data_IF_196284723179
#
_entry.id   IF_196284723179
#
_cell.length_a   1.000
_cell.length_b   1.000
_cell.length_c   1.000
_cell.angle_alpha   90.00
_cell.angle_beta   90.00
_cell.angle_gamma   90.00
#
_symmetry.space_group_name_H-M   'P 1'
#
loop_
_entity.id
_entity.type
_entity.pdbx_description
1 polymer ?
#
# COMPACT_ATOMS: atom_id res chain seq x y z
N UNK A 1 4.52 4.68 -37.81
CA UNK A 1 3.39 4.49 -37.82
C UNK A 1 3.31 2.94 -38.07
N UNK A 2 3.35 2.19 -37.23
CA UNK A 2 2.76 0.47 -37.74
C UNK A 2 2.73 -0.37 -36.37
N UNK A 3 2.48 0.41 -35.13
CA UNK A 3 2.15 -0.49 -34.30
C UNK A 3 0.40 -1.00 -33.74
N UNK A 4 -0.20 -0.05 -34.01
CA UNK A 4 -1.89 -0.40 -33.74
C UNK A 4 -1.75 -1.60 -34.89
N UNK A 5 -2.22 -2.33 -35.67
CA UNK A 5 -2.46 -3.90 -36.15
C UNK A 5 -1.78 -4.75 -35.90
N UNK A 6 -0.66 -4.98 -34.72
CA UNK A 6 -0.67 -6.30 -34.16
C UNK A 6 -1.16 -6.63 -33.18
N UNK A 7 -2.06 -5.80 -32.57
CA UNK A 7 -3.38 -5.92 -31.46
C UNK A 7 -4.72 -6.08 -32.10
N UNK A 8 -5.34 -7.14 -32.33
CA UNK A 8 -6.72 -6.73 -32.73
C UNK A 8 -7.95 -6.46 -32.05
N UNK A 9 -8.86 -6.34 -31.94
CA UNK A 9 -9.50 -5.55 -30.92
C UNK A 9 -9.59 -6.57 -29.07
N UNK A 10 -9.58 -6.04 -28.09
CA UNK A 10 -9.39 -6.73 -26.93
C UNK A 10 -10.62 -7.37 -26.76
N UNK A 11 -10.92 -8.60 -25.95
CA UNK A 11 -12.36 -9.56 -25.89
C UNK A 11 -12.66 -8.11 -24.35
N UNK A 12 -13.86 -7.69 -24.50
CA UNK A 12 -14.40 -7.18 -23.42
C UNK A 12 -14.39 -8.31 -22.06
N UNK A 13 -13.93 -7.68 -21.32
CA UNK A 13 -14.19 -8.69 -19.61
C UNK A 13 -15.63 -9.34 -19.65
N UNK A 14 -16.15 -10.49 -19.39
CA UNK A 14 -17.10 -10.84 -19.19
C UNK A 14 -18.17 -10.16 -18.02
N UNK A 15 -19.28 -10.19 -17.45
CA UNK A 15 -19.73 -9.20 -16.67
C UNK A 15 -19.35 -10.00 -15.04
N UNK A 16 -18.80 -10.75 -14.85
CA UNK A 16 -18.47 -11.15 -13.63
C UNK A 16 -16.90 -11.12 -13.56
N UNK A 17 -16.26 -11.34 -14.30
CA UNK A 17 -15.38 -10.51 -14.68
C UNK A 17 -15.04 -9.36 -14.35
N UNK A 18 -15.79 -8.38 -15.02
CA UNK A 18 -16.04 -6.71 -14.92
C UNK A 18 -16.25 -6.40 -13.21
N UNK A 19 -16.82 -7.66 -12.07
CA UNK A 19 -18.05 -7.41 -11.06
C UNK A 19 -16.28 -8.19 -9.84
N UNK A 20 -15.86 -8.68 -10.41
CA UNK A 20 -14.37 -8.93 -9.78
C UNK A 20 -13.63 -7.68 -10.02
N UNK A 21 -13.46 -7.31 -11.11
CA UNK A 21 -12.46 -6.43 -10.86
C UNK A 21 -12.65 -5.18 -10.58
N UNK A 22 -14.00 -4.69 -10.29
CA UNK A 22 -15.11 -3.43 -9.57
C UNK A 22 -14.57 -3.89 -7.90
N UNK A 23 -14.64 -5.32 -7.17
CA UNK A 23 -14.54 -5.54 -6.07
C UNK A 23 -13.42 -5.05 -5.76
N UNK A 24 -12.12 -5.99 -6.14
CA UNK A 24 -10.72 -5.74 -6.02
C UNK A 24 -10.07 -4.25 -5.84
N UNK A 25 -10.74 -3.20 -6.67
CA UNK A 25 -11.21 -1.83 -7.06
C UNK A 25 -11.58 -1.47 -5.63
N UNK A 26 -12.23 -1.85 -4.96
CA UNK A 26 -13.12 -1.11 -3.84
C UNK A 26 -11.96 -1.80 -2.80
N UNK A 27 -11.50 -3.07 -2.72
CA UNK A 27 -10.97 -3.35 -1.88
C UNK A 27 -9.02 -2.31 -1.33
N UNK A 28 -9.10 -2.02 -3.22
CA UNK A 28 -7.62 -1.34 -2.98
C UNK A 28 -7.82 0.01 -2.59
N UNK A 29 -9.26 0.75 -2.76
CA UNK A 29 -9.31 1.69 -2.36
C UNK A 29 -9.23 1.79 -0.90
N UNK A 30 -9.85 1.01 -0.33
CA UNK A 30 -10.47 1.14 1.11
C UNK A 30 -8.86 0.43 1.78
N UNK A 31 -8.00 -0.44 0.94
CA UNK A 31 -6.17 -0.50 1.51
C UNK A 31 -5.91 1.23 1.11
N UNK A 32 -5.66 1.64 0.37
CA UNK A 32 -4.92 2.74 0.24
C UNK A 32 -6.16 4.09 0.88
N UNK A 33 -6.70 4.57 0.91
CA UNK A 33 -7.57 5.67 1.57
C UNK A 33 -7.74 6.07 3.03
N UNK A 34 -8.02 4.41 3.62
CA UNK A 34 -7.86 4.58 5.27
C UNK A 34 -6.86 5.19 5.93
N UNK A 35 -5.66 4.20 4.98
CA UNK A 35 -4.51 4.59 5.89
C UNK A 35 -3.90 6.22 5.72
N UNK A 36 -4.87 6.58 4.45
CA UNK A 36 -4.16 8.09 3.65
C UNK A 36 -4.88 9.22 4.97
N UNK A 37 -6.18 8.77 5.12
CA UNK A 37 -7.07 9.89 6.07
C UNK A 37 -6.54 9.55 7.58
N UNK A 38 -6.48 8.41 7.90
CA UNK A 38 -6.04 7.89 9.60
C UNK A 38 -4.87 8.56 9.07
N UNK A 39 -3.67 8.29 8.34
CA UNK A 39 -2.23 8.95 8.58
C UNK A 39 -2.15 10.43 9.02
N UNK A 40 -3.14 11.24 8.31
CA UNK A 40 -3.27 12.70 8.23
C UNK A 40 -4.32 13.49 9.49
N UNK A 41 -5.11 12.45 10.04
CA UNK A 41 -5.68 12.35 11.56
C UNK A 41 -4.86 12.10 12.45
N UNK A 42 -3.99 11.13 12.20
CA UNK A 42 -2.86 10.99 13.42
C UNK A 42 -2.41 12.21 13.61
N UNK A 43 -1.68 12.44 12.84
CA UNK A 43 -0.55 13.88 12.83
C UNK A 43 -1.36 14.81 13.25
N UNK A 44 -2.35 15.52 12.87
CA UNK A 44 -3.08 17.01 13.40
C UNK A 44 -3.36 16.24 14.88
N UNK A 45 -3.87 15.69 15.50
CA UNK A 45 -3.93 14.78 16.82
C UNK A 45 -2.41 14.73 17.23
N UNK A 46 -1.63 14.81 17.17
CA UNK A 46 -0.29 14.47 17.38
C UNK A 46 0.39 15.82 17.62
N UNK A 47 0.09 17.03 16.30
CA UNK A 47 0.59 18.50 16.54
C UNK A 47 -0.14 19.10 17.89
N UNK A 48 -1.59 18.60 17.82
CA UNK A 48 -2.51 19.83 18.77
C UNK A 48 -2.27 19.11 19.86
N UNK A 49 -1.90 17.51 20.18
CA UNK A 49 -1.01 17.31 21.65
C UNK A 49 0.25 17.57 21.81
N UNK A 50 1.03 18.26 20.92
CA UNK A 50 2.18 18.69 21.10
C UNK A 50 1.93 19.90 21.50
N UNK A 51 0.91 20.93 21.54
CA UNK A 51 1.12 22.24 21.02
C UNK A 51 0.38 22.50 22.76
N UNK A 52 -0.17 21.19 22.93
CA UNK A 52 -0.89 21.47 24.62
C UNK A 52 -0.03 20.72 25.44
N UNK A 53 0.75 20.35 25.17
CA UNK A 53 1.88 20.12 26.42
C UNK A 53 1.34 18.72 26.89
N UNK A 54 0.93 18.03 26.35
CA UNK A 54 0.63 16.70 26.02
C UNK A 54 1.05 15.60 25.50
N UNK A 55 2.22 15.43 25.01
CA UNK A 55 2.86 14.72 23.97
C UNK A 55 2.98 13.54 24.69
N UNK A 56 3.85 13.16 26.21
CA UNK A 56 3.78 12.39 26.43
C UNK A 56 2.74 10.83 26.83
N UNK A 57 1.33 11.41 26.03
CA UNK A 57 -0.08 10.34 26.58
C UNK A 57 -0.02 8.99 25.22
N UNK A 58 0.89 8.65 24.62
CA UNK A 58 1.53 7.26 23.47
C UNK A 58 2.30 6.48 24.14
N UNK A 59 1.38 5.50 24.38
CA UNK A 59 2.04 4.17 25.00
C UNK A 59 2.50 3.42 23.78
N UNK A 60 3.54 2.62 24.14
CA UNK A 60 4.46 1.96 23.00
C UNK A 60 3.05 0.74 22.64
N UNK A 61 2.34 0.20 23.51
CA UNK A 61 0.56 -0.57 22.85
C UNK A 61 -0.11 0.24 22.28
N UNK A 62 -0.36 1.19 22.21
CA UNK A 62 -0.81 2.69 21.20
C UNK A 62 -0.12 2.53 19.72
N UNK A 63 1.41 2.42 20.07
CA UNK A 63 1.78 2.40 18.44
C UNK A 63 2.20 1.07 17.92
N UNK A 64 1.97 -0.18 18.67
CA UNK A 64 1.92 -1.56 18.06
C UNK A 64 0.51 -1.57 17.39
N UNK A 65 -0.49 -1.39 17.93
CA UNK A 65 -1.77 -1.42 17.44
C UNK A 65 -2.38 -0.70 16.22
N UNK A 66 -1.90 0.42 15.82
CA UNK A 66 -1.45 1.14 15.20
C UNK A 66 -0.70 0.49 13.93
N UNK A 67 0.49 0.28 13.98
CA UNK A 67 1.55 -0.09 13.15
C UNK A 67 0.81 -1.46 12.40
N UNK A 68 0.21 -2.56 13.28
CA UNK A 68 -0.93 -3.69 12.84
C UNK A 68 -1.76 -2.96 12.01
N UNK A 69 -2.73 -2.31 12.13
CA UNK A 69 -3.97 -1.54 11.29
C UNK A 69 -3.49 -1.35 10.35
N UNK A 70 -2.10 -0.24 9.86
CA UNK A 70 -1.43 0.05 8.68
C UNK A 70 -1.01 -0.73 7.88
N UNK A 71 -0.26 -1.72 8.73
CA UNK A 71 0.21 -2.67 8.33
C UNK A 71 -1.11 -4.14 7.49
N UNK A 72 -2.27 -4.20 8.17
CA UNK A 72 -2.92 -5.04 7.45
C UNK A 72 -3.43 -4.19 6.59
N UNK A 73 -4.27 -3.20 6.29
CA UNK A 73 -4.21 -2.37 5.34
C UNK A 73 -3.65 -2.50 4.04
N UNK A 74 -2.33 -2.56 4.04
CA UNK A 74 -1.33 -2.59 3.39
C UNK A 74 -1.15 -3.71 2.51
N UNK A 75 -1.59 -4.88 3.14
CA UNK A 75 -1.71 -6.87 3.00
C UNK A 75 -2.71 -6.81 2.19
N UNK A 76 -4.12 -6.25 2.52
CA UNK A 76 -4.82 -5.64 1.89
C UNK A 76 -5.12 -5.56 0.45
N UNK A 77 -4.73 -3.88 1.15
CA UNK A 77 -3.97 -3.62 -1.41
C UNK A 77 -3.37 -4.11 -1.79
N UNK A 78 -2.01 -4.59 -0.99
CA UNK A 78 -1.18 -5.59 -1.93
C UNK A 78 -1.91 -6.72 -2.59
N UNK A 79 -2.61 -7.45 -1.86
CA UNK A 79 -3.80 -8.84 -2.00
C UNK A 79 -4.75 -8.31 -3.45
N UNK A 80 -5.24 -7.22 -3.59
CA UNK A 80 -6.42 -6.97 -4.33
C UNK A 80 -5.58 -6.14 -5.72
N UNK A 81 -4.09 -5.97 -5.52
CA UNK A 81 -3.44 -5.67 -6.52
C UNK A 81 -3.01 -6.97 -6.94
N UNK A 82 -2.46 -7.43 -6.67
CA UNK A 82 -1.78 -8.93 -6.70
C UNK A 82 -3.23 -9.60 -8.18
N UNK A 83 -4.36 -9.57 -7.08
CA UNK A 83 -5.23 -10.74 -7.84
C UNK A 83 -5.66 -9.45 -9.01
N UNK A 84 -5.76 -8.52 -8.74
CA UNK A 84 -6.65 -7.84 -10.56
C UNK A 84 -5.02 -7.85 -11.45
N UNK A 85 -4.05 -7.89 -11.13
CA UNK A 85 -2.86 -8.05 -11.83
C UNK A 85 -2.82 -9.56 -12.45
N UNK A 86 -3.24 -10.35 -12.02
CA UNK A 86 -3.53 -11.97 -12.45
C UNK A 86 -4.61 -12.05 -13.16
N UNK A 87 -5.76 -11.79 -12.95
CA UNK A 87 -7.16 -11.80 -13.45
C UNK A 87 -6.74 -11.02 -14.84
N UNK A 88 -6.29 -9.85 -15.13
CA UNK A 88 -5.98 -8.64 -16.14
C UNK A 88 -5.22 -9.65 -17.32
N UNK A 89 -4.35 -10.09 -16.59
CA UNK A 89 -3.08 -11.27 -17.33
C UNK A 89 -3.48 -12.40 -18.21
N UNK A 90 -4.75 -13.07 -17.06
CA UNK A 90 -5.38 -14.42 -17.88
C UNK A 90 -6.58 -14.32 -18.53
N UNK A 91 -7.18 -13.04 -18.60
CA UNK A 91 -8.60 -12.48 -19.11
C UNK A 91 -8.33 -11.94 -20.24
N UNK A 92 -7.03 -10.97 -19.76
CA UNK A 92 -7.27 -9.89 -21.47
C UNK A 92 -5.50 -10.19 -21.85
N UNK A 93 -4.29 -11.02 -21.14
CA UNK A 93 -3.21 -11.13 -21.50
C UNK A 93 -1.86 -10.25 -20.80
N UNK A 94 -0.62 -10.78 -21.18
CA UNK A 94 0.40 -10.46 -20.71
C UNK A 94 1.67 -9.43 -21.23
N UNK A 95 2.07 -8.75 -20.57
CA UNK A 95 2.64 -7.57 -21.17
C UNK A 95 2.42 -6.38 -21.50
N UNK A 96 2.74 -5.28 -22.14
CA UNK A 96 1.97 -4.08 -22.63
C UNK A 96 0.45 -4.71 -23.10
N UNK A 97 -0.33 -3.90 -22.00
CA UNK A 97 -1.89 -3.84 -22.98
C UNK A 97 -1.58 -2.88 -23.82
N UNK A 98 -3.13 -3.35 -24.86
CA UNK A 98 -3.15 -1.97 -26.37
C UNK A 98 -4.03 -0.58 -25.55
N UNK A 99 -4.75 -1.03 -24.65
CA UNK A 99 -5.41 0.20 -23.40
C UNK A 99 -5.54 -0.69 -21.86
N UNK A 100 -5.18 0.68 -20.85
CA UNK A 100 -4.83 0.75 -19.43
C UNK A 100 -5.99 -0.02 -19.13
N UNK A 101 -6.44 -0.73 -18.16
CA UNK A 101 -7.74 -1.01 -17.35
C UNK A 101 -7.05 -0.33 -16.31
N UNK A 102 -8.69 0.34 -16.08
CA UNK A 102 -8.97 1.34 -15.14
C UNK A 102 -9.49 0.85 -13.77
N UNK A 103 -9.73 0.68 -12.91
CA UNK A 103 -9.87 0.03 -11.63
C UNK A 103 -9.66 0.39 -10.29
N UNK A 104 -10.36 1.96 -10.01
CA UNK A 104 -9.48 2.69 -9.30
C UNK A 104 -9.84 2.17 -7.46
N UNK A 105 -8.38 2.08 -7.41
CA UNK A 105 -7.49 3.28 -7.22
C UNK A 105 -6.54 2.82 -8.01
N UNK A 106 -6.34 1.50 -9.11
CA UNK A 106 -5.18 0.71 -9.87
C UNK A 106 -5.62 1.07 -10.97
N UNK A 107 -4.24 1.27 -11.73
CA UNK A 107 -4.12 1.82 -13.50
C UNK A 107 -3.34 0.73 -13.89
N UNK A 108 -3.66 -0.63 -14.63
CA UNK A 108 -3.12 -1.56 -14.69
C UNK A 108 -2.66 -1.25 -16.58
N UNK A 109 -1.54 -1.49 -16.51
CA UNK A 109 -0.75 -1.06 -18.24
C UNK A 109 -0.07 -2.14 -18.82
N UNK A 110 0.85 -3.10 -17.52
CA UNK A 110 1.47 -3.87 -17.61
C UNK A 110 1.33 -4.69 -16.37
N UNK A 111 0.22 -6.22 -16.71
CA UNK A 111 -0.14 -7.00 -15.47
C UNK A 111 0.53 -7.32 -14.79
N UNK A 112 2.01 -7.68 -15.20
CA UNK A 112 3.30 -8.56 -14.49
C UNK A 112 3.78 -6.94 -13.89
N UNK A 113 3.92 -6.28 -13.93
CA UNK A 113 4.13 -4.90 -13.06
C UNK A 113 3.55 -4.69 -12.02
N UNK A 114 2.34 -5.10 -12.29
CA UNK A 114 1.24 -4.46 -11.48
C UNK A 114 0.82 -5.86 -9.95
N UNK A 115 1.30 -7.02 -10.60
CA UNK A 115 1.30 -8.57 -9.87
C UNK A 115 2.85 -8.26 -8.82
N UNK A 116 4.04 -7.61 -9.32
CA UNK A 116 5.20 -7.25 -8.51
C UNK A 116 4.67 -6.38 -7.43
N UNK A 117 4.37 -5.40 -7.99
CA UNK A 117 3.98 -3.79 -7.01
C UNK A 117 3.37 -4.56 -5.57
N UNK A 118 2.13 -5.61 -5.97
CA UNK A 118 0.91 -5.78 -4.97
C UNK A 118 1.50 -7.16 -3.99
N UNK A 119 2.88 -7.73 -4.75
CA UNK A 119 3.60 -8.89 -4.26
C UNK A 119 4.55 -7.94 -3.12
N UNK A 120 5.01 -7.16 -3.58
CA UNK A 120 5.97 -5.72 -3.01
C UNK A 120 5.58 -5.34 -2.00
N UNK A 121 4.08 -4.82 -1.91
CA UNK A 121 3.55 -4.18 -0.90
C UNK A 121 2.89 -5.35 0.17
N UNK A 122 2.85 -6.14 -0.32
CA UNK A 122 2.09 -7.40 0.70
C UNK A 122 3.00 -8.03 1.52
N UNK A 123 4.41 -7.96 1.41
CA UNK A 123 5.56 -8.42 1.96
C UNK A 123 5.53 -7.55 3.04
N UNK A 124 5.66 -6.24 2.58
CA UNK A 124 6.37 -5.27 3.41
C UNK A 124 5.26 -5.07 4.40
N UNK A 125 3.67 -5.05 4.28
CA UNK A 125 2.54 -5.58 5.31
C UNK A 125 2.83 -6.47 6.18
N UNK A 126 3.40 -7.43 5.78
CA UNK A 126 3.40 -8.57 6.16
C UNK A 126 4.55 -8.44 7.50
N UNK A 127 5.49 -8.27 6.76
CA UNK A 127 6.47 -7.56 8.08
C UNK A 127 6.39 -6.83 8.95
N UNK A 128 5.61 -5.81 8.82
CA UNK A 128 5.16 -4.67 9.90
C UNK A 128 4.05 -5.22 10.63
N UNK A 129 3.09 -6.29 10.37
CA UNK A 129 2.20 -7.44 11.15
C UNK A 129 3.36 -7.61 12.04
N UNK A 130 4.11 -8.48 11.38
CA UNK A 130 5.24 -8.77 12.13
C UNK A 130 6.05 -8.39 13.18
N UNK A 131 6.37 -7.27 13.10
CA UNK A 131 7.57 -6.55 13.76
C UNK A 131 6.27 -5.85 14.61
N UNK A 132 4.77 -5.59 14.66
CA UNK A 132 4.12 -5.29 15.51
C UNK A 132 3.53 -6.15 16.86
N UNK A 133 3.11 -7.45 16.25
CA UNK A 133 3.09 -8.74 16.95
C UNK A 133 4.17 -9.25 17.76
N UNK A 134 4.95 -9.39 17.32
CA UNK A 134 6.29 -10.53 17.18
C UNK A 134 7.19 -9.56 18.52
N UNK A 135 7.25 -8.14 18.09
CA UNK A 135 8.02 -7.37 18.89
C UNK A 135 9.04 -7.02 18.49
N UNK A 136 9.59 -7.00 17.50
CA UNK A 136 10.93 -7.45 16.65
C UNK A 136 11.29 -6.27 16.94
N UNK A 137 12.61 -6.14 17.42
CA UNK A 137 13.87 -5.13 17.84
C UNK A 137 14.93 -5.05 16.95
N UNK A 138 14.84 -3.57 16.71
CA UNK A 138 16.47 -3.09 15.82
C UNK A 138 15.75 -2.99 14.39
N UNK A 139 14.50 -3.44 14.34
CA UNK A 139 13.92 -3.33 12.37
C UNK A 139 13.77 -2.01 12.35
N UNK A 140 13.96 -0.80 12.40
CA UNK A 140 13.51 0.54 12.44
C UNK A 140 14.41 0.44 10.87
N UNK A 141 15.65 0.59 10.55
CA UNK A 141 16.36 0.67 10.10
C UNK A 141 16.01 -0.13 9.03
N UNK A 142 16.09 -1.15 8.86
CA UNK A 142 16.15 -2.34 7.65
C UNK A 142 14.27 -2.18 7.35
N UNK A 143 13.45 -1.73 8.14
CA UNK A 143 12.09 -1.43 7.81
C UNK A 143 11.95 -0.29 7.05
N UNK A 144 12.76 0.86 7.37
CA UNK A 144 12.91 2.38 6.49
C UNK A 144 13.29 1.54 5.51
N UNK A 145 14.58 0.97 5.01
CA UNK A 145 14.90 0.70 3.45
C UNK A 145 13.94 0.34 3.20
N UNK A 146 13.72 -0.99 3.24
CA UNK A 146 12.27 -1.88 2.61
C UNK A 146 11.16 -0.54 1.89
N UNK A 147 10.71 0.11 2.95
CA UNK A 147 9.89 0.80 2.93
C UNK A 147 10.28 2.14 1.82
N UNK A 148 11.52 2.46 1.58
CA UNK A 148 12.15 3.41 0.83
C UNK A 148 11.91 3.05 -0.25
N UNK A 149 12.87 1.48 -0.89
CA UNK A 149 12.02 0.53 -1.98
C UNK A 149 11.13 0.52 -2.31
N UNK A 150 9.90 -0.16 -1.36
CA UNK A 150 8.71 0.33 -2.43
C UNK A 150 7.94 1.28 -2.32
N UNK A 151 8.40 2.29 -2.21
CA UNK A 151 8.31 3.82 -2.28
C UNK A 151 8.45 4.14 -3.87
N UNK A 152 10.17 3.98 -3.83
CA UNK A 152 10.62 4.45 -5.61
C UNK A 152 10.47 3.52 -6.38
N UNK A 153 10.18 2.06 -5.96
CA UNK A 153 9.84 0.93 -6.96
C UNK A 153 8.16 1.58 -7.30
N UNK A 154 7.04 1.83 -6.50
CA UNK A 154 5.93 2.45 -6.85
C UNK A 154 6.10 4.03 -7.52
N UNK A 155 6.87 5.02 -7.26
CA UNK A 155 7.14 5.67 -8.00
C UNK A 155 7.66 5.20 -9.64
N UNK A 156 8.62 4.67 -9.79
CA UNK A 156 9.49 4.39 -10.99
C UNK A 156 7.94 3.33 -12.03
N UNK A 157 7.06 2.27 -11.54
CA UNK A 157 6.02 1.81 -12.02
C UNK A 157 5.14 3.00 -12.17
N UNK A 158 4.38 4.26 -11.27
CA UNK A 158 3.80 5.35 -11.72
C UNK A 158 4.26 6.37 -13.14
N UNK A 159 5.82 6.40 -12.09
CA UNK A 159 6.50 7.00 -13.98
C UNK A 159 6.49 6.20 -15.53
N UNK A 160 6.65 5.27 -15.22
CA UNK A 160 6.67 4.58 -16.43
C UNK A 160 4.79 4.47 -17.18
N UNK A 161 4.02 4.28 -16.21
CA UNK A 161 2.76 4.89 -16.65
C UNK A 161 2.31 6.03 -17.36
N UNK A 162 3.35 7.36 -17.04
CA UNK A 162 3.05 8.48 -17.27
C UNK A 162 3.64 8.70 -18.73
N UNK A 163 4.82 8.02 -18.82
CA UNK A 163 6.02 8.43 -19.91
C UNK A 163 5.16 7.15 -20.93
N UNK A 164 4.77 6.28 -20.53
CA UNK A 164 4.38 5.31 -21.76
C UNK A 164 3.70 5.65 -22.43
N UNK A 165 2.03 5.37 -21.51
CA UNK A 165 0.90 4.86 -22.90
C UNK A 165 -0.52 5.18 -22.38
N UNK A 166 -0.85 6.13 -21.15
CA UNK A 166 -2.05 6.26 -20.09
C UNK A 166 -2.58 7.91 -20.99
N UNK A 167 -3.79 7.35 -21.02
CA UNK A 167 -4.48 8.67 -21.49
C UNK A 167 -5.32 9.02 -20.00
N UNK A 168 -4.94 8.27 -19.21
CA UNK A 168 -6.10 8.22 -17.60
C UNK A 168 -5.34 9.64 -17.14
N UNK A 169 -6.46 10.78 -16.63
CA UNK A 169 -6.34 11.62 -16.12
C UNK A 169 -5.47 11.96 -15.27
N UNK A 170 -4.57 12.98 -15.37
CA UNK A 170 -2.99 13.15 -14.09
C UNK A 170 -3.41 13.17 -13.00
N UNK A 171 -4.91 13.43 -12.49
CA UNK A 171 -5.40 13.14 -11.32
C UNK A 171 -5.39 12.11 -10.48
N UNK A 172 -5.95 11.29 -11.03
CA UNK A 172 -5.86 9.92 -10.89
C UNK A 172 -4.81 9.61 -10.24
N UNK A 173 -3.45 9.64 -11.16
CA UNK A 173 -2.48 9.38 -11.06
C UNK A 173 -1.13 10.19 -9.62
N UNK A 174 -1.60 11.41 -9.65
CA UNK A 174 -1.30 12.08 -8.31
C UNK A 174 -1.51 11.78 -6.92
N UNK A 175 -3.47 11.09 -7.06
CA UNK A 175 -3.91 10.74 -5.78
C UNK A 175 -3.19 9.34 -5.93
N UNK A 176 -2.74 8.67 -6.16
CA UNK A 176 -2.42 7.58 -6.31
C UNK A 176 -0.51 7.61 -5.46
N UNK A 177 0.21 8.33 -6.07
CA UNK A 177 1.36 8.80 -5.39
C UNK A 177 1.44 9.20 -3.81
N UNK A 178 0.13 9.93 -3.87
CA UNK A 178 -0.13 10.38 -2.28
C UNK A 178 -0.59 9.09 -1.43
N UNK A 179 -1.43 8.55 -1.96
CA UNK A 179 -1.66 7.13 -0.85
C UNK A 179 -0.72 6.02 -0.69
N UNK A 180 0.69 5.91 -2.36
CA UNK A 180 1.75 4.98 -2.10
C UNK A 180 2.44 5.56 -0.63
N UNK A 181 2.68 6.99 -0.89
CA UNK A 181 4.27 7.81 0.02
C UNK A 181 3.21 7.37 1.06
N UNK A 182 2.24 8.21 1.86
CA UNK A 182 1.60 7.92 2.75
C UNK A 182 1.16 6.69 3.66
N UNK A 183 0.93 5.13 3.15
CA UNK A 183 0.70 4.48 3.09
C UNK A 183 1.96 3.56 3.51
N UNK A 184 3.24 3.82 3.09
CA UNK A 184 4.18 2.93 3.10
C UNK A 184 4.70 3.93 4.50
N UNK A 185 4.86 5.16 4.62
CA UNK A 185 5.94 6.15 5.30
C UNK A 185 4.92 5.95 6.52
N UNK A 186 3.78 6.13 6.81
CA UNK A 186 3.17 5.67 8.65
C UNK A 186 3.55 5.15 9.15
N UNK A 187 3.59 3.24 8.56
CA UNK A 187 3.93 2.34 9.68
C UNK A 187 5.35 2.58 9.99
N UNK A 188 5.96 2.96 9.11
CA UNK A 188 8.02 2.99 9.35
C UNK A 188 7.68 4.26 10.42
N UNK A 189 7.21 5.46 10.18
CA UNK A 189 7.65 6.14 11.23
C UNK A 189 6.64 5.65 12.60
N UNK A 190 6.08 4.85 12.73
CA UNK A 190 5.11 4.37 13.45
C UNK A 190 6.75 3.18 14.54
N UNK A 191 7.44 2.52 13.81
CA UNK A 191 7.94 1.68 14.46
C UNK A 191 9.17 2.26 14.72
N UNK A 192 9.67 3.29 14.14
CA UNK A 192 10.63 4.13 14.05
C UNK A 192 10.07 4.73 15.48
N UNK A 193 9.39 5.47 15.84
CA UNK A 193 8.66 5.87 17.24
C UNK A 193 8.95 5.13 18.43
N UNK A 194 8.13 3.75 18.04
CA UNK A 194 7.96 2.73 19.31
C UNK A 194 9.06 1.99 19.94
N UNK A 195 10.29 1.72 19.01
CA UNK A 195 11.77 1.55 18.97
C UNK A 195 12.75 2.52 19.97
N UNK A 196 12.33 3.97 19.26
CA UNK A 196 13.05 4.99 20.67
C UNK A 196 12.70 4.88 21.88
N UNK A 197 11.70 4.38 22.29
CA UNK A 197 10.97 4.45 23.11
C UNK A 197 11.50 3.47 24.61
N UNK A 198 11.80 4.40 25.57
CA UNK A 198 12.42 3.23 26.73
C UNK A 198 11.66 1.78 27.58
N UNK A 199 10.52 2.20 27.88
CA UNK A 199 9.33 1.49 28.28
C UNK A 199 8.95 -0.09 27.39
N UNK A 200 9.78 0.16 25.88
CA UNK A 200 9.70 -0.82 24.77
C UNK A 200 10.70 -1.93 25.42
N UNK A 201 10.99 -2.12 26.27
CA UNK A 201 12.02 -2.96 26.76
C UNK A 201 11.12 -3.68 28.09
N UNK A 202 10.30 -3.72 28.44
CA UNK A 202 9.27 -4.04 29.24
C UNK A 202 7.86 -4.71 28.78
N UNK A 203 7.38 -4.03 27.44
CA UNK A 203 5.74 -4.74 27.07
C UNK A 203 6.47 -6.41 27.35
N UNK A 204 4.79 -7.13 27.83
CA UNK A 204 4.76 -8.66 27.79
C UNK A 204 4.21 -9.39 26.43
N UNK A 205 4.71 -10.37 25.92
CA UNK A 205 4.17 -10.49 24.64
C UNK A 205 2.96 -10.81 24.46
N UNK A 206 2.46 -10.48 23.30
CA UNK A 206 0.47 -9.89 23.22
C UNK A 206 -0.02 -10.85 23.67
N UNK A 207 0.38 -12.40 23.92
CA UNK A 207 -0.30 -14.13 24.49
C UNK A 207 -0.43 -13.40 26.13
N UNK A 208 0.22 -12.50 26.59
CA UNK A 208 0.35 -12.41 28.12
C UNK A 208 -0.79 -11.73 28.58
N UNK A 209 -1.42 -10.25 27.82
CA UNK A 209 -2.16 -9.32 27.74
C UNK A 209 -4.00 -10.00 27.55
N UNK A 210 -3.86 -10.88 26.64
CA UNK A 210 -5.32 -11.46 26.25
C UNK A 210 -5.77 -12.48 27.75
N UNK A 211 -4.98 -13.03 28.77
CA UNK A 211 -5.64 -13.58 29.92
C UNK A 211 -6.15 -12.74 31.14
#
# INVERSE_FOLDING_TARGET
MEQQDLYGPMPPLNGVQSNAAIMLGMLGAIGAGVPLLGAHFFFLLQMFHQQSGRGDKYTPAYFRARIYFYAFLLVLRGVAESALGALIRDDIGSGMLAAPVVTLPFVVVYPEISIADGLLVLCFGLLGIIIAVAGLRGMAVPYFGLGAFVIVFQLATYILTQIGLSPAPKVVAAILTGNTVIGVLMPVYLVANMQQRPDYCHLPAPSEVLL
#
